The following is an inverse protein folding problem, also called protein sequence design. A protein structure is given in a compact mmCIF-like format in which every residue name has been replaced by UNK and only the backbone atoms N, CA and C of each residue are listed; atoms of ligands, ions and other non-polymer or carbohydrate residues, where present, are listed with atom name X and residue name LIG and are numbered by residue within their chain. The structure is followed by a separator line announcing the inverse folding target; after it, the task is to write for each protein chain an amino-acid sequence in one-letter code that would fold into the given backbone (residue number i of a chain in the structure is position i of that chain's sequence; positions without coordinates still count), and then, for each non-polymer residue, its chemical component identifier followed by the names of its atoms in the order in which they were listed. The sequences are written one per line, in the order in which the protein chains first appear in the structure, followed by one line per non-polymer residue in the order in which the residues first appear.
data_IF_478926894074
#
_entry.id   IF_478926894074
#
_cell.length_a   1.000
_cell.length_b   1.000
_cell.length_c   1.000
_cell.angle_alpha   90.00
_cell.angle_beta   90.00
_cell.angle_gamma   90.00
#
_symmetry.space_group_name_H-M   'P 1'
#
loop_
_entity.id
_entity.type
_entity.pdbx_description
1 polymer ?
#
# COMPACT_ATOMS: atom_id res chain seq x y z
N UNK A 1 -6.19 15.38 -14.98
CA UNK A 1 -5.74 13.69 -14.47
C UNK A 1 -5.93 13.10 -13.87
N UNK A 2 -6.49 11.55 -13.94
CA UNK A 2 -7.20 10.39 -12.96
C UNK A 2 -5.50 10.11 -11.83
N UNK A 3 -5.68 10.36 -10.44
CA UNK A 3 -4.87 9.85 -9.72
C UNK A 3 -5.19 8.61 -9.32
N UNK A 4 -4.10 7.60 -9.46
CA UNK A 4 -3.78 6.62 -9.12
C UNK A 4 -2.67 5.81 -7.54
N UNK A 5 -3.26 5.79 -6.54
CA UNK A 5 -2.29 4.84 -5.63
C UNK A 5 -2.09 3.59 -5.76
N UNK A 6 -0.63 3.02 -6.00
CA UNK A 6 -0.27 1.84 -5.57
C UNK A 6 0.47 1.69 -4.35
N UNK A 7 -0.43 0.71 -3.77
CA UNK A 7 0.24 0.18 -1.86
C UNK A 7 0.43 -1.09 -1.84
N UNK A 8 1.76 -1.54 -1.16
CA UNK A 8 1.99 -2.61 -0.49
C UNK A 8 1.49 -2.56 0.76
N UNK A 9 0.70 -3.74 0.99
CA UNK A 9 0.08 -4.27 2.10
C UNK A 9 0.45 -5.27 3.16
N UNK A 10 0.69 -5.16 4.49
CA UNK A 10 1.29 -5.69 5.25
C UNK A 10 0.67 -6.50 6.17
N UNK A 11 1.13 -6.52 7.53
CA UNK A 11 -0.11 -7.19 8.94
C UNK A 11 -1.00 -6.72 9.21
N UNK A 12 -0.93 -4.85 8.63
CA UNK A 12 -1.39 -4.22 9.66
C UNK A 12 -2.48 -3.37 8.13
N UNK A 13 -3.74 -3.01 8.24
CA UNK A 13 -4.20 -2.54 7.25
C UNK A 13 -4.64 -0.51 7.38
N UNK A 14 -4.57 -0.41 8.60
CA UNK A 14 -5.01 1.22 8.83
C UNK A 14 -4.00 2.21 8.40
N UNK A 15 -2.42 1.75 8.28
CA UNK A 15 -1.83 3.06 7.39
C UNK A 15 -2.42 3.56 5.46
N UNK A 16 -2.76 2.09 5.06
CA UNK A 16 -3.35 2.06 3.84
C UNK A 16 -4.36 2.44 3.19
N UNK A 17 -5.27 2.38 4.63
CA UNK A 17 -6.96 3.00 5.13
C UNK A 17 -6.33 4.70 4.95
N UNK A 18 -5.43 5.30 5.80
CA UNK A 18 -4.94 6.36 6.24
C UNK A 18 -4.68 7.18 4.66
N UNK A 19 -3.35 6.10 3.97
CA UNK A 19 -2.80 6.52 2.65
C UNK A 19 -4.31 6.63 1.56
N UNK A 20 -4.93 6.10 1.34
CA UNK A 20 -5.90 5.99 0.42
C UNK A 20 -6.81 7.77 0.77
N UNK A 21 -7.12 7.71 2.03
CA UNK A 21 -8.08 8.81 2.75
C UNK A 21 -7.44 10.08 2.82
N UNK A 22 -6.24 10.27 2.81
CA UNK A 22 -5.04 11.32 2.86
C UNK A 22 -5.07 11.66 1.24
N UNK A 23 -5.15 10.89 0.58
CA UNK A 23 -4.49 11.06 -1.06
C UNK A 23 -5.59 11.56 -1.86
N UNK A 24 -6.91 10.53 -1.84
CA UNK A 24 -8.01 10.72 -2.24
C UNK A 24 -7.74 10.39 -4.18
N UNK A 25 -7.49 9.33 -3.78
CA UNK A 25 -6.97 8.86 -5.37
C UNK A 25 -8.04 8.07 -5.90
N UNK A 26 -8.46 8.08 -7.68
CA UNK A 26 -9.17 7.95 -8.45
C UNK A 26 -9.44 6.50 -8.20
N UNK A 27 -8.38 5.46 -8.40
CA UNK A 27 -8.23 4.52 -8.39
C UNK A 27 -6.89 3.90 -7.35
N UNK A 28 -7.23 2.67 -7.05
CA UNK A 28 -6.31 2.45 -6.04
C UNK A 28 -5.45 0.66 -6.74
N UNK A 29 -4.63 0.71 -6.36
CA UNK A 29 -3.90 -0.79 -7.19
C UNK A 29 -3.27 -1.50 -5.52
N UNK A 30 -3.79 -2.34 -4.92
CA UNK A 30 -2.98 -3.19 -4.11
C UNK A 30 -2.18 -3.91 -4.65
N UNK A 31 -0.77 -4.28 -3.66
CA UNK A 31 0.43 -5.48 -3.90
C UNK A 31 0.37 -6.08 -2.27
N UNK A 32 -0.40 -7.44 -2.64
CA UNK A 32 -0.89 -8.07 -1.14
C UNK A 32 -0.27 -9.39 -1.54
N UNK A 33 0.53 -9.98 -0.46
CA UNK A 33 0.88 -11.26 -0.30
C UNK A 33 -0.12 -12.25 -0.47
N UNK A 34 0.44 -13.54 -1.12
CA UNK A 34 -1.09 -14.48 -1.19
C UNK A 34 -0.51 -15.87 -0.19
N UNK A 35 -1.20 -16.38 -0.11
CA UNK A 35 -1.08 -17.81 0.94
C UNK A 35 -2.38 -17.55 2.18
N UNK A 36 -2.55 -18.30 2.76
CA UNK A 36 -3.19 -18.64 4.29
C UNK A 36 -3.01 -17.25 5.15
N UNK A 37 -1.54 -17.10 5.51
CA UNK A 37 -1.00 -16.02 6.17
C UNK A 37 -0.54 -14.29 5.35
N UNK A 38 -0.92 -14.55 4.25
CA UNK A 38 -0.48 -13.41 3.43
C UNK A 38 -1.88 -12.03 3.49
N UNK A 39 -1.06 -11.20 2.86
CA UNK A 39 -1.98 -9.71 2.93
C UNK A 39 -2.89 -9.52 1.90
N UNK A 40 -3.96 -10.36 1.02
CA UNK A 40 -4.31 -10.88 0.36
C UNK A 40 -5.79 -10.95 0.86
N UNK A 41 -6.29 -11.21 2.33
CA UNK A 41 -7.52 -11.18 2.99
C UNK A 41 -8.16 -9.72 3.19
N UNK A 42 -6.88 -8.73 3.41
CA UNK A 42 -7.57 -7.38 3.63
C UNK A 42 -7.56 -6.61 2.25
N UNK A 43 -7.52 -7.59 1.45
CA UNK A 43 -8.14 -6.96 0.26
C UNK A 43 -9.47 -7.71 -0.51
N UNK A 44 -9.46 -9.02 -0.25
CA UNK A 44 -10.64 -9.77 -0.91
C UNK A 44 -11.29 -10.33 0.07
N UNK A 45 -11.06 -10.19 1.09
CA UNK A 45 -11.68 -11.33 2.27
C UNK A 45 -13.17 -10.71 2.70
N UNK A 46 -13.73 -11.86 2.57
CA UNK A 46 -15.30 -11.98 2.68
C UNK A 46 -15.07 -11.83 4.44
N UNK A 47 -16.38 -10.93 4.82
CA UNK A 47 -17.02 -10.42 6.25
C UNK A 47 -15.70 -9.52 6.32
N UNK A 48 -15.37 -9.73 7.76
CA UNK A 48 -14.51 -8.32 8.51
C UNK A 48 -12.85 -9.25 8.53
N UNK A 49 -12.26 -9.31 7.06
CA UNK A 49 -10.54 -9.58 7.20
C UNK A 49 -9.55 -8.86 8.21
N UNK A 50 -9.95 -7.65 8.36
CA UNK A 50 -8.85 -7.10 9.00
C UNK A 50 -9.30 -6.73 10.35
N UNK A 51 -7.92 -6.97 11.30
CA UNK A 51 -7.83 -7.45 12.63
C UNK A 51 -7.02 -5.94 12.95
N UNK A 52 -7.65 -5.62 14.56
CA UNK A 52 -7.21 -4.64 15.14
C UNK A 52 -6.43 -5.24 16.25
N UNK A 53 -5.12 -5.46 16.32
CA UNK A 53 -4.78 -6.18 17.35
C UNK A 53 -4.36 -5.28 18.68
N UNK A 54 -4.11 -5.96 19.63
CA UNK A 54 -3.39 -5.56 20.55
C UNK A 54 -2.40 -6.59 21.70
N UNK A 55 -1.60 -6.69 20.89
CA UNK A 55 -0.38 -7.93 21.16
C UNK A 55 -0.61 -9.00 20.61
N UNK A 56 -1.13 -10.40 21.33
CA UNK A 56 -1.55 -11.60 20.78
C UNK A 56 -2.80 -11.21 20.75
N UNK A 57 -4.11 -10.19 21.04
CA UNK A 57 -5.64 -10.33 21.33
C UNK A 57 -6.04 -9.27 19.88
N UNK A 58 -6.94 -9.98 19.62
CA UNK A 58 -7.67 -9.14 18.30
C UNK A 58 -9.31 -8.59 19.21
N UNK A 59 -9.19 -7.61 19.00
CA UNK A 59 -9.71 -6.33 19.81
C UNK A 59 -11.18 -5.71 18.76
N UNK A 60 -10.98 -5.75 18.07
CA UNK A 60 -11.67 -5.44 16.75
C UNK A 60 -11.70 -5.85 15.03
N UNK A 61 -12.50 -6.25 14.27
CA UNK A 61 -12.76 -7.00 13.22
C UNK A 61 -12.84 -6.26 12.06
N UNK A 62 -12.58 -5.86 11.31
CA UNK A 62 -13.39 -4.91 10.08
C UNK A 62 -13.64 -4.97 8.96
N UNK A 63 -14.00 -4.91 7.95
CA UNK A 63 -14.18 -5.14 6.38
C UNK A 63 -12.81 -4.88 5.69
N UNK A 64 -12.92 -6.00 4.37
CA UNK A 64 -12.00 -5.68 3.83
C UNK A 64 -11.63 -3.71 3.73
N UNK A 65 -10.18 -3.70 3.34
CA UNK A 65 -9.85 -2.24 2.78
C UNK A 65 -10.61 -1.53 1.72
N UNK A 66 -10.79 -2.54 0.46
CA UNK A 66 -11.84 -1.88 -0.49
C UNK A 66 -13.27 -1.72 0.41
N UNK A 67 -14.07 -1.58 0.76
CA UNK A 67 -14.83 -1.71 1.34
C UNK A 67 -15.01 -0.77 2.43
N UNK A 68 -14.03 -0.58 3.90
CA UNK A 68 -13.46 0.34 4.39
C UNK A 68 -13.73 1.82 3.68
N UNK A 69 -12.92 1.71 2.41
CA UNK A 69 -12.96 3.33 2.00
C UNK A 69 -13.52 3.54 0.61
N UNK A 70 -15.00 2.62 0.93
CA UNK A 70 -15.96 2.79 -0.17
C UNK A 70 -15.61 2.68 -1.62
N UNK A 71 -14.55 1.65 -1.96
CA UNK A 71 -14.24 1.83 -3.65
C UNK A 71 -15.28 1.30 -4.37
N UNK A 72 -16.31 0.53 -3.83
CA UNK A 72 -17.32 -0.04 -4.35
C UNK A 72 -17.19 -0.52 -6.18
N UNK A 73 -17.77 -0.26 -7.38
CA UNK A 73 -17.42 -0.45 -8.15
C UNK A 73 -16.05 -0.06 -8.81
N UNK A 74 -16.03 0.76 -8.50
CA UNK A 74 -14.25 1.74 -8.83
C UNK A 74 -13.34 0.72 -8.49
N UNK A 75 -13.66 -0.54 -7.71
CA UNK A 75 -12.09 -1.78 -7.04
C UNK A 75 -12.73 -3.04 -8.03
N UNK A 76 -11.73 -3.45 -8.83
CA UNK A 76 -11.51 -4.84 -9.72
C UNK A 76 -10.34 -5.69 -9.37
N UNK A 77 -10.96 -6.91 -8.70
CA UNK A 77 -9.65 -7.57 -8.20
C UNK A 77 -8.97 -7.87 -9.19
N UNK A 78 -9.51 -8.26 -10.97
CA UNK A 78 -8.43 -8.75 -11.74
C UNK A 78 -7.19 -7.62 -12.63
N UNK A 79 -7.98 -6.37 -11.77
CA UNK A 79 -6.96 -5.23 -12.32
C UNK A 79 -6.20 -4.84 -11.15
N UNK A 80 -6.98 -4.73 -10.06
CA UNK A 80 -6.80 -3.74 -8.97
C UNK A 80 -6.01 -4.87 -8.03
N UNK A 81 -5.24 -5.92 -8.07
CA UNK A 81 -5.05 -6.73 -6.69
C UNK A 81 -3.79 -7.42 -7.96
N UNK A 82 -2.67 -7.08 -6.97
CA UNK A 82 -1.34 -8.02 -7.66
C UNK A 82 -0.87 -9.06 -6.26
N UNK A 83 -1.36 -10.45 -6.93
CA UNK A 83 -0.60 -11.07 -6.18
C UNK A 83 0.62 -11.42 -5.81
N UNK A 84 1.76 -11.18 -5.00
CA UNK A 84 2.99 -11.79 -4.49
C UNK A 84 2.92 -13.00 -3.83
N UNK A 85 3.53 -14.45 -4.68
CA UNK A 85 3.23 -15.53 -4.31
C UNK A 85 4.56 -15.54 -3.15
N UNK A 86 5.54 -15.30 -3.22
CA UNK A 86 7.02 -14.99 -2.60
C UNK A 86 7.00 -13.84 -2.03
N UNK A 87 6.78 -13.14 -0.49
CA UNK A 87 6.73 -11.32 -0.29
C UNK A 87 8.38 -11.01 -0.15
N UNK A 88 9.26 -12.26 0.55
CA UNK A 88 10.47 -12.37 0.59
C UNK A 88 11.31 -12.68 -0.90
N UNK A 89 10.59 -12.55 -2.16
CA UNK A 89 11.51 -12.56 -3.37
C UNK A 89 11.43 -11.27 -4.03
N UNK A 90 12.66 -10.52 -3.54
CA UNK A 90 12.80 -9.11 -3.95
C UNK A 90 12.65 -9.16 -5.26
N UNK A 91 12.95 -10.08 -6.26
CA UNK A 91 12.61 -9.96 -8.14
C UNK A 91 11.41 -10.14 -8.06
N UNK A 92 10.60 -10.48 -7.35
CA UNK A 92 8.80 -10.79 -7.92
C UNK A 92 8.36 -9.56 -7.57
N UNK A 93 8.59 -9.29 -6.14
CA UNK A 93 8.44 -7.97 -6.12
C UNK A 93 8.68 -6.93 -6.48
N UNK A 94 9.64 -7.07 -7.36
CA UNK A 94 9.94 -5.78 -8.23
C UNK A 94 9.82 -5.60 -9.34
N UNK A 95 9.21 -7.04 -9.97
CA UNK A 95 8.91 -7.09 -11.28
C UNK A 95 7.45 -6.62 -11.07
N UNK A 96 6.75 -7.11 -9.98
CA UNK A 96 5.21 -7.19 -10.33
C UNK A 96 5.31 -5.53 -10.22
N UNK A 97 5.45 -4.89 -9.63
CA UNK A 97 5.21 -3.42 -9.15
C UNK A 97 6.07 -2.44 -10.93
N UNK A 98 7.04 -2.75 -11.03
CA UNK A 98 7.82 -2.37 -12.26
C UNK A 98 6.58 -2.83 -13.37
N UNK A 99 6.00 -3.90 -13.62
CA UNK A 99 4.87 -3.96 -14.71
C UNK A 99 4.02 -3.48 -14.72
N UNK A 100 3.27 -3.11 -13.79
CA UNK A 100 1.88 -2.56 -13.09
C UNK A 100 2.50 -0.80 -13.62
N UNK A 101 3.43 -0.08 -13.31
CA UNK A 101 3.67 1.22 -13.16
C UNK A 101 3.86 1.40 -14.67
N UNK A 102 4.36 0.20 -15.28
CA UNK A 102 4.87 0.93 -16.90
C UNK A 102 3.74 0.44 -17.65
N UNK A 103 2.86 -0.10 -17.18
CA UNK A 103 0.95 -0.53 -17.92
C UNK A 103 0.60 1.07 -17.55
N UNK A 104 0.58 1.63 -16.34
CA UNK A 104 -0.20 2.63 -16.28
C UNK A 104 0.16 3.71 -16.41
N UNK A 105 1.77 4.06 -16.52
CA UNK A 105 2.36 5.21 -17.88
C UNK A 105 2.06 5.11 -19.15
N UNK A 106 1.40 3.61 -19.69
CA UNK A 106 0.75 3.85 -20.77
C UNK A 106 -0.43 5.26 -21.37
N UNK A 107 -0.87 5.32 -20.59
CA UNK A 107 -1.95 6.47 -20.06
C UNK A 107 -0.82 7.84 -19.71
N UNK A 108 -1.10 8.65 -20.90
CA UNK A 108 0.15 10.01 -20.24
C UNK A 108 -0.91 10.87 -19.23
N UNK A 109 -2.13 10.94 -19.22
CA UNK A 109 -3.01 11.33 -18.32
C UNK A 109 -3.41 10.91 -16.87
N UNK A 110 -2.40 9.79 -16.43
CA UNK A 110 -2.45 9.23 -15.54
C UNK A 110 -1.44 10.21 -14.06
N UNK A 111 -1.72 10.54 -13.22
CA UNK A 111 -0.91 10.59 -11.99
C UNK A 111 -0.26 9.56 -10.92
N UNK A 112 0.53 8.46 -10.94
CA UNK A 112 0.90 7.57 -10.57
C UNK A 112 1.29 7.72 -9.39
N UNK A 113 0.84 6.74 -7.90
CA UNK A 113 1.85 7.80 -6.84
C UNK A 113 2.10 5.76 -6.30
N UNK A 114 3.22 6.04 -5.54
CA UNK A 114 3.17 5.20 -4.44
C UNK A 114 3.47 5.29 -3.01
N UNK A 115 2.67 4.18 -2.32
CA UNK A 115 3.07 4.04 -0.81
C UNK A 115 3.29 2.77 -0.50
N UNK A 116 4.51 3.26 0.30
CA UNK A 116 5.37 1.88 0.95
C UNK A 116 5.10 1.36 2.07
N UNK A 117 4.37 1.77 2.73
CA UNK A 117 4.01 2.12 3.87
C UNK A 117 4.41 0.70 4.66
N UNK A 118 3.08 -0.23 4.26
CA UNK A 118 2.84 -1.66 3.89
C UNK A 118 3.69 -2.50 3.34
N UNK A 119 3.17 -3.75 3.49
CA UNK A 119 4.02 -4.83 3.33
C UNK A 119 5.53 -5.65 4.19
N UNK A 120 5.82 -6.34 3.65
CA UNK A 120 7.41 -7.11 4.40
C UNK A 120 8.49 -6.01 3.18
N UNK A 121 9.88 -5.74 4.32
CA UNK A 121 10.81 -4.94 4.19
C UNK A 121 10.85 -5.02 2.84
N UNK A 122 10.79 -6.41 2.13
CA UNK A 122 11.54 -6.64 0.78
C UNK A 122 10.38 -6.00 -0.40
N UNK A 123 8.69 -6.31 -0.10
CA UNK A 123 7.32 -5.45 -0.69
C UNK A 123 8.14 -3.90 -1.01
N UNK A 124 8.13 -3.26 0.55
CA UNK A 124 8.21 -1.97 0.49
C UNK A 124 9.57 -1.52 -0.33
N UNK A 125 10.53 -2.13 0.03
CA UNK A 125 11.65 -2.07 -1.11
C UNK A 125 11.61 -2.35 -2.59
N UNK A 126 11.13 -3.14 -2.63
CA UNK A 126 10.24 -3.09 -4.17
C UNK A 126 9.79 -2.10 -4.61
N UNK A 127 8.94 -2.11 -4.10
CA UNK A 127 8.12 -0.42 -4.37
C UNK A 127 8.66 0.56 -5.06
N UNK A 128 9.41 0.83 -3.52
CA UNK A 128 10.52 2.25 -4.12
C UNK A 128 11.33 1.88 -4.55
N UNK A 129 12.35 1.03 -5.51
CA UNK A 129 12.82 0.77 -6.58
C UNK A 129 12.64 0.84 -7.39
N UNK A 130 10.95 0.16 -7.42
CA UNK A 130 10.22 0.62 -8.88
C UNK A 130 9.83 1.79 -9.47
N UNK A 131 9.67 2.47 -8.25
CA UNK A 131 9.00 3.85 -7.91
C UNK A 131 10.26 4.81 -8.20
N UNK A 132 11.41 5.03 -8.02
CA UNK A 132 12.69 5.72 -8.70
C UNK A 132 13.20 4.97 -10.15
N UNK A 133 12.70 3.96 -10.18
CA UNK A 133 13.20 3.93 -12.10
C UNK A 133 12.48 4.28 -12.45
N UNK A 134 10.82 4.29 -11.99
CA UNK A 134 9.88 4.73 -13.54
C UNK A 134 9.97 6.10 -13.07
N UNK A 135 10.26 7.03 -11.94
CA UNK A 135 10.29 8.24 -11.62
C UNK A 135 9.05 8.48 -10.98
N UNK A 136 7.88 7.88 -10.43
CA UNK A 136 7.04 8.41 -9.81
C UNK A 136 7.12 8.64 -8.89
N UNK A 137 6.23 9.96 -7.95
CA UNK A 137 6.18 9.96 -6.53
C UNK A 137 5.91 8.53 -5.43
N UNK A 138 6.93 9.17 -4.46
CA UNK A 138 6.79 7.88 -3.23
C UNK A 138 6.18 8.61 -2.35
N UNK A 139 4.94 7.68 -1.04
CA UNK A 139 4.46 8.11 -0.10
C UNK A 139 4.68 7.43 1.39
N UNK A 140 4.57 7.92 2.18
CA UNK A 140 4.60 7.36 3.50
C UNK A 140 4.13 7.77 4.33
N UNK A 141 3.17 6.83 4.83
CA UNK A 141 2.12 6.56 6.06
C UNK A 141 2.89 6.86 7.54
N UNK A 142 3.10 7.70 7.97
CA UNK A 142 3.68 7.72 9.92
C UNK A 142 2.87 7.94 10.62
N UNK A 143 2.74 7.23 11.77
CA UNK A 143 2.27 7.76 12.97
C UNK A 143 2.74 9.06 13.49
N UNK A 144 0.91 10.25 13.98
CA UNK A 144 1.16 11.28 14.59
C UNK A 144 2.60 11.48 15.34
N UNK A 145 2.93 12.75 15.85
CA UNK A 145 4.42 12.53 15.98
C UNK A 145 5.08 11.80 16.88
N UNK A 146 6.34 11.88 16.88
CA UNK A 146 6.98 10.72 18.45
C UNK A 146 7.13 11.69 19.25
N UNK A 147 6.64 12.07 20.26
CA UNK A 147 6.89 12.45 21.48
C UNK A 147 7.80 11.74 22.12
N UNK A 148 7.83 10.50 22.58
CA UNK A 148 8.52 9.36 23.31
C UNK A 148 8.55 8.28 22.52
N UNK A 149 9.93 7.71 23.09
CA UNK A 149 10.55 6.09 21.89
C UNK A 149 9.80 5.75 22.84
N UNK A 150 8.78 5.45 23.79
CA UNK A 150 7.90 4.27 24.27
C UNK A 150 6.60 3.75 23.72
N UNK A 151 6.07 4.76 23.48
CA UNK A 151 4.30 4.47 23.27
C UNK A 151 3.88 5.62 21.83
N UNK A 152 3.11 5.02 20.97
CA UNK A 152 2.31 5.92 20.40
C UNK A 152 1.36 6.82 21.08
N UNK A 153 1.45 8.09 20.60
CA UNK A 153 -0.03 9.24 21.20
C UNK A 153 -0.52 9.89 20.05
N UNK A 154 -1.50 9.13 19.42
CA UNK A 154 -2.21 9.73 17.90
C UNK A 154 -2.13 10.67 16.95
N UNK A 155 -2.91 9.79 16.17
CA UNK A 155 -2.38 10.15 14.47
C UNK A 155 -1.64 9.70 13.61
N UNK A 156 -2.56 9.73 12.17
CA UNK A 156 -1.58 8.94 11.07
C UNK A 156 -1.49 9.92 9.86
N UNK A 157 -0.25 10.50 9.46
CA UNK A 157 -0.72 11.10 8.31
C UNK A 157 0.29 10.78 7.16
N UNK A 158 0.23 11.17 6.09
CA UNK A 158 0.61 10.37 4.73
C UNK A 158 1.39 12.15 4.28
N UNK A 159 2.95 11.47 4.30
CA UNK A 159 3.79 12.72 3.61
C UNK A 159 4.73 11.79 1.61
N UNK A 160 4.32 13.16 1.04
CA UNK A 160 5.79 12.70 -0.13
C UNK A 160 6.64 12.38 0.64
N UNK A 161 7.65 11.53 -0.10
CA UNK A 161 8.81 11.20 -0.10
C UNK A 161 10.11 11.80 -0.91
N UNK A 162 11.35 12.87 -0.20
CA UNK A 162 12.18 13.24 -1.35
C UNK A 162 12.65 12.57 -1.91
N UNK A 163 12.99 11.88 -3.08
CA UNK A 163 13.30 11.07 -3.81
C UNK A 163 14.63 11.97 -4.75
N UNK A 164 14.95 13.42 -4.34
CA UNK A 164 16.35 13.99 -5.06
C UNK A 164 17.75 13.60 -4.27
N UNK A 165 18.11 12.95 -4.69
CA UNK A 165 19.39 12.25 -4.14
C UNK A 165 20.11 12.75 -4.86
N UNK A 166 21.16 13.65 -4.66
CA UNK A 166 22.70 14.14 -5.20
C UNK A 166 23.48 12.91 -5.65
N UNK A 167 23.59 13.41 -7.15
CA UNK A 167 24.10 12.00 -8.10
C UNK A 167 25.49 12.24 -7.20
N UNK A 168 25.99 11.01 -6.52
CA UNK A 168 27.42 10.60 -6.24
C UNK A 168 28.64 10.99 -7.35
#
# INVERSE_FOLDING_TARGET
MSKILIVTIGGSFQPIVTAIRSLQPDRVIFIASDGDKGSKSQVIGADTPCEVRRGAEVIERLPNIPTQVELRDKFQQSRDLILIKNPDNLRECYLGATKCIRELQQNPDAEILADYTGGTKTMSAALVLAAVDCGIPLYLTIAGARENLIKFERGEFTKQVDTSFPRA
#
